data_IF_927151206806
#
_entry.id   IF_927151206806
#
_cell.length_a   1.000
_cell.length_b   1.000
_cell.length_c   1.000
_cell.angle_alpha   90.00
_cell.angle_beta   90.00
_cell.angle_gamma   90.00
#
_symmetry.space_group_name_H-M   'P 1'
#
loop_
_entity.id
_entity.type
_entity.pdbx_description
1 polymer ?
#
# COMPACT_ATOMS: atom_id res chain seq x y z
N UNK A 1 1.76 -13.32 48.20
CA UNK A 1 1.82 -14.66 47.08
C UNK A 1 0.56 -14.46 46.10
N UNK A 2 0.96 -14.40 44.99
CA UNK A 2 0.52 -13.67 43.48
C UNK A 2 0.11 -15.39 42.46
N UNK A 3 -1.09 -16.00 42.06
CA UNK A 3 -1.07 -15.47 40.86
C UNK A 3 -2.79 -14.93 40.36
N UNK A 4 -2.30 -14.24 39.47
CA UNK A 4 -3.12 -13.81 37.88
C UNK A 4 -4.27 -14.26 37.69
N UNK A 5 -5.90 -14.12 37.41
CA UNK A 5 -6.36 -14.39 36.14
C UNK A 5 -6.80 -13.20 35.45
N UNK A 6 -5.91 -13.13 34.23
CA UNK A 6 -6.00 -12.07 33.04
C UNK A 6 -7.58 -12.75 32.56
N UNK A 7 -8.53 -12.11 32.81
CA UNK A 7 -9.94 -12.49 31.83
C UNK A 7 -9.57 -11.06 30.71
N UNK A 8 -8.69 -11.42 29.80
CA UNK A 8 -8.90 -10.92 28.56
C UNK A 8 -10.31 -11.11 27.89
N UNK A 9 -11.18 -10.74 28.21
CA UNK A 9 -12.80 -10.86 27.77
C UNK A 9 -12.43 -10.59 26.46
N UNK A 10 -12.10 -11.08 25.16
CA UNK A 10 -11.77 -10.85 24.35
C UNK A 10 -13.28 -10.99 23.49
N UNK A 11 -12.89 -9.55 22.98
CA UNK A 11 -14.49 -8.71 23.02
C UNK A 11 -14.43 -9.23 20.63
N UNK A 12 -15.75 -9.76 20.85
CA UNK A 12 -16.38 -10.12 19.60
C UNK A 12 -16.21 -9.01 18.48
N UNK A 13 -16.06 -7.92 18.66
CA UNK A 13 -16.15 -6.74 18.20
C UNK A 13 -14.71 -6.66 17.38
N UNK A 14 -14.04 -7.19 17.50
CA UNK A 14 -11.91 -7.00 17.90
C UNK A 14 -12.27 -7.52 16.40
N UNK A 15 -13.03 -9.04 16.06
CA UNK A 15 -13.16 -9.98 14.84
C UNK A 15 -13.31 -9.35 13.55
N UNK A 16 -14.09 -8.46 13.96
CA UNK A 16 -15.03 -7.40 12.40
C UNK A 16 -14.45 -6.24 12.06
N UNK A 17 -13.23 -5.72 12.47
CA UNK A 17 -12.29 -5.10 12.11
C UNK A 17 -10.92 -5.55 11.28
N UNK A 18 -10.96 -6.43 10.06
CA UNK A 18 -10.49 -6.66 8.97
C UNK A 18 -10.88 -5.99 8.24
N UNK A 19 -10.72 -4.61 8.02
CA UNK A 19 -10.64 -3.97 6.75
C UNK A 19 -9.44 -4.47 5.78
N UNK A 20 -10.37 -4.85 4.46
CA UNK A 20 -9.40 -5.54 3.72
C UNK A 20 -8.68 -3.93 3.18
N UNK A 21 -7.71 -3.61 3.49
CA UNK A 21 -6.53 -2.74 2.93
C UNK A 21 -6.23 -3.49 1.18
N UNK A 22 -6.89 -3.24 0.75
CA UNK A 22 -6.88 -3.98 -0.76
C UNK A 22 -5.77 -2.78 -0.87
N UNK A 23 -4.90 -3.59 -0.61
CA UNK A 23 -3.11 -2.89 -0.96
C UNK A 23 -3.85 -2.55 -2.54
N UNK A 24 -3.39 -1.42 -2.89
CA UNK A 24 -3.04 -1.08 -4.34
C UNK A 24 -1.77 -2.32 -4.98
N UNK A 25 -2.14 -3.56 -5.32
CA UNK A 25 -0.91 -4.43 -6.22
C UNK A 25 -0.05 -3.47 -7.00
N UNK A 26 0.89 -3.68 -6.45
CA UNK A 26 2.03 -1.97 -7.38
C UNK A 26 2.13 -2.60 -9.06
N UNK A 27 1.38 -2.27 -9.82
CA UNK A 27 1.33 -2.09 -10.90
C UNK A 27 2.69 -2.62 -11.51
N UNK A 28 2.98 -3.48 -11.77
CA UNK A 28 4.77 -4.08 -11.71
C UNK A 28 5.43 -3.55 -12.55
N UNK A 29 4.51 -2.21 -13.71
CA UNK A 29 5.17 -2.03 -15.12
C UNK A 29 5.53 -0.11 -14.45
N UNK A 30 4.97 0.12 -13.80
CA UNK A 30 4.97 1.66 -12.70
C UNK A 30 6.37 1.96 -13.01
N UNK A 31 6.87 3.52 -13.11
CA UNK A 31 8.00 3.86 -12.91
C UNK A 31 7.98 5.51 -12.62
N UNK A 32 8.66 5.64 -11.09
CA UNK A 32 9.11 7.18 -11.26
C UNK A 32 9.94 8.18 -12.09
N UNK A 33 8.95 8.75 -12.73
CA UNK A 33 10.03 9.89 -13.48
C UNK A 33 11.27 10.21 -13.19
N UNK A 34 12.39 10.22 -13.24
CA UNK A 34 13.50 10.95 -12.81
C UNK A 34 13.73 12.12 -12.64
N UNK A 35 12.56 13.39 -13.68
CA UNK A 35 12.42 14.66 -13.80
C UNK A 35 11.54 15.10 -13.03
N UNK A 36 10.40 15.08 -13.13
CA UNK A 36 9.11 15.27 -12.26
C UNK A 36 9.04 14.71 -11.13
N UNK A 37 9.59 13.23 -11.04
CA UNK A 37 9.36 12.34 -9.29
C UNK A 37 7.69 11.92 -9.60
N UNK A 38 7.16 11.82 -11.11
CA UNK A 38 5.73 11.58 -10.79
C UNK A 38 5.58 10.03 -11.14
N UNK A 39 4.68 9.35 -10.62
CA UNK A 39 4.43 8.38 -10.88
C UNK A 39 3.80 7.84 -12.56
N UNK A 40 4.55 7.13 -13.57
CA UNK A 40 4.11 6.81 -14.85
C UNK A 40 3.87 5.63 -14.70
N UNK A 41 2.36 5.39 -15.10
CA UNK A 41 1.65 3.93 -15.17
C UNK A 41 1.36 3.32 -16.90
N UNK A 42 2.30 1.71 -16.75
CA UNK A 42 1.97 1.41 -18.20
C UNK A 42 1.35 1.73 -19.15
N UNK A 43 1.21 1.29 -20.10
CA UNK A 43 2.64 0.83 -21.29
C UNK A 43 3.17 2.19 -21.39
N UNK A 44 3.61 3.26 -20.68
CA UNK A 44 4.10 4.43 -21.13
C UNK A 44 5.58 4.43 -21.13
N UNK A 45 6.56 4.44 -22.64
CA UNK A 45 7.47 5.04 -22.46
C UNK A 45 8.26 6.58 -22.18
N UNK A 46 7.32 7.08 -21.99
CA UNK A 46 7.70 8.72 -21.58
C UNK A 46 6.68 9.01 -20.21
N UNK A 47 6.97 10.19 -19.77
CA UNK A 47 6.63 10.24 -18.68
C UNK A 47 4.89 11.11 -18.70
N UNK A 48 3.38 11.31 -18.94
CA UNK A 48 2.71 12.23 -19.21
C UNK A 48 2.86 13.53 -19.29
N UNK A 49 3.67 13.91 -17.54
CA UNK A 49 3.77 15.08 -17.65
C UNK A 49 4.71 16.09 -18.09
N UNK A 50 6.30 15.33 -18.08
CA UNK A 50 7.13 16.26 -18.86
C UNK A 50 7.94 15.63 -20.22
N UNK A 51 7.50 14.49 -20.33
CA UNK A 51 7.57 13.87 -21.75
C UNK A 51 8.93 13.00 -21.71
N UNK A 52 10.09 13.13 -20.02
CA UNK A 52 10.71 12.55 -20.14
C UNK A 52 10.77 10.80 -20.43
N UNK A 53 12.25 10.22 -21.29
CA UNK A 53 12.10 8.99 -21.79
C UNK A 53 12.15 8.13 -20.20
N UNK A 54 11.64 7.18 -19.97
CA UNK A 54 12.35 5.79 -19.14
C UNK A 54 13.50 5.64 -19.81
N UNK A 55 14.24 5.99 -20.57
CA UNK A 55 15.78 5.39 -21.27
C UNK A 55 16.32 6.43 -21.35
#
# INVERSE_FOLDING_TARGET
>A
MSPTTDETRTDPRLRRSARTRTRPRPDRGAWTCANCQRETLPPRKRCADCGTSRY
#
